data_IF_736742652378
#
_entry.id   IF_736742652378
#
_cell.length_a   1.000
_cell.length_b   1.000
_cell.length_c   1.000
_cell.angle_alpha   90.00
_cell.angle_beta   90.00
_cell.angle_gamma   90.00
#
_symmetry.space_group_name_H-M   'P 1'
#
loop_
_entity.id
_entity.type
_entity.pdbx_description
1 polymer ?
#
# COMPACT_ATOMS: atom_id res chain seq x y z
N UNK A 1 -19.83 8.62 5.62
CA UNK A 1 -18.91 9.00 4.43
C UNK A 1 -17.91 7.86 4.60
N UNK A 2 -17.39 6.84 3.38
CA UNK A 2 -16.16 6.87 4.07
C UNK A 2 -14.91 7.99 4.10
N UNK A 3 -13.67 7.76 4.53
CA UNK A 3 -13.11 8.65 4.40
C UNK A 3 -12.11 8.84 2.89
N UNK A 4 -11.59 9.84 2.68
CA UNK A 4 -11.32 10.23 1.54
C UNK A 4 -9.88 9.79 1.07
N UNK A 5 -9.18 9.14 2.30
CA UNK A 5 -7.77 8.77 1.78
C UNK A 5 -7.61 7.79 3.17
N UNK A 6 -6.78 6.71 3.12
CA UNK A 6 -6.10 5.69 4.53
C UNK A 6 -4.89 5.48 3.82
N UNK A 7 -3.86 5.48 5.11
CA UNK A 7 -2.25 5.81 4.78
C UNK A 7 -2.27 4.27 5.44
N UNK A 8 -1.71 3.14 5.21
CA UNK A 8 -0.78 2.12 5.84
C UNK A 8 0.03 2.06 5.97
N UNK A 9 0.86 1.47 7.46
CA UNK A 9 2.08 0.93 7.17
C UNK A 9 2.15 -0.27 7.81
N UNK A 10 2.11 -1.33 6.97
CA UNK A 10 2.29 -2.83 7.64
C UNK A 10 3.27 -3.03 8.20
N UNK A 11 3.32 -4.11 9.20
CA UNK A 11 4.97 -4.72 9.41
C UNK A 11 5.06 -5.67 7.99
N UNK A 12 6.04 -6.21 7.90
CA UNK A 12 7.21 -7.68 6.88
C UNK A 12 5.89 -8.03 5.89
N UNK A 13 5.16 -8.53 7.14
CA UNK A 13 4.07 -9.21 6.21
C UNK A 13 3.27 -9.28 5.70
N UNK A 14 3.08 -7.82 5.90
CA UNK A 14 2.05 -6.97 4.70
C UNK A 14 0.69 -6.48 5.61
N UNK A 15 -0.26 -6.38 4.80
CA UNK A 15 -1.80 -6.15 5.51
C UNK A 15 -2.28 -7.62 5.68
N UNK A 16 -2.14 -8.60 4.52
CA UNK A 16 -2.73 -9.85 4.70
C UNK A 16 -4.06 -9.75 4.41
N UNK A 17 -4.79 -11.29 3.76
CA UNK A 17 -5.94 -11.13 2.83
C UNK A 17 -7.42 -10.26 3.06
N UNK A 18 -7.30 -10.74 5.05
CA UNK A 18 -8.63 -9.93 5.50
C UNK A 18 -8.76 -8.24 5.10
N UNK A 19 -7.70 -7.64 5.69
CA UNK A 19 -7.63 -6.33 5.31
C UNK A 19 -7.73 -5.36 4.18
N UNK A 20 -6.50 -6.34 3.19
CA UNK A 20 -6.62 -5.66 1.91
C UNK A 20 -7.91 -5.83 1.21
N UNK A 21 -8.73 -6.97 1.73
CA UNK A 21 -10.00 -7.57 0.75
C UNK A 21 -11.15 -6.45 1.30
N UNK A 22 -10.79 -5.79 2.86
CA UNK A 22 -12.16 -4.94 3.42
C UNK A 22 -11.65 -3.59 2.77
N UNK A 23 -10.43 -3.14 2.39
CA UNK A 23 -9.90 -2.10 1.85
C UNK A 23 -10.47 -1.69 0.55
N UNK A 24 -10.28 -2.62 -0.62
CA UNK A 24 -10.54 -3.22 -2.38
C UNK A 24 -12.35 -3.00 -2.46
N UNK A 25 -13.21 -3.53 -0.75
CA UNK A 25 -14.25 -3.10 -0.81
C UNK A 25 -14.72 -1.69 -0.12
N UNK A 26 -13.95 -1.15 0.78
CA UNK A 26 -14.33 -0.07 1.25
C UNK A 26 -15.11 1.24 0.60
N UNK A 27 -14.88 1.38 -0.73
CA UNK A 27 -14.92 2.19 -1.33
C UNK A 27 -14.19 3.77 -1.05
N UNK A 28 -13.42 3.56 -0.39
CA UNK A 28 -12.00 4.53 -0.25
C UNK A 28 -11.80 5.25 -1.68
N UNK A 29 -11.33 6.48 -1.89
CA UNK A 29 -10.43 6.82 -2.83
C UNK A 29 -9.43 6.82 -3.20
N UNK A 30 -8.33 6.93 -2.29
CA UNK A 30 -7.38 7.24 -2.01
C UNK A 30 -6.44 5.99 -1.16
N UNK A 31 -5.44 5.36 -1.34
CA UNK A 31 -4.48 5.05 -0.62
C UNK A 31 -3.26 5.03 -0.07
N UNK A 32 -2.35 5.50 0.74
CA UNK A 32 -1.31 5.40 0.64
C UNK A 32 -0.43 4.55 1.48
N UNK A 33 0.07 3.46 1.07
CA UNK A 33 1.17 2.68 1.36
C UNK A 33 2.77 2.49 1.76
N UNK A 34 3.01 2.60 2.50
CA UNK A 34 4.23 2.43 3.34
C UNK A 34 4.78 1.38 3.50
N UNK A 35 5.82 0.74 2.73
CA UNK A 35 6.24 -0.75 2.96
C UNK A 35 8.11 -0.88 3.25
N UNK A 36 8.49 -1.44 4.06
CA UNK A 36 9.60 -2.22 4.40
C UNK A 36 9.92 -3.21 3.35
N UNK A 37 9.24 -3.76 3.01
CA UNK A 37 9.35 -5.46 2.11
C UNK A 37 8.22 -5.55 0.92
N UNK A 38 9.34 -5.27 -0.20
CA UNK A 38 8.51 -4.95 -1.81
C UNK A 38 7.70 -6.50 -2.12
N UNK A 39 7.91 -7.36 -1.23
CA UNK A 39 7.54 -8.88 -1.30
C UNK A 39 5.86 -8.89 -1.10
N UNK A 40 5.63 -8.72 -0.26
CA UNK A 40 4.05 -8.31 0.64
C UNK A 40 3.00 -7.18 0.31
N UNK A 41 4.04 -6.14 -0.39
CA UNK A 41 3.40 -4.93 -1.31
C UNK A 41 2.44 -5.62 -1.97
N UNK A 42 3.09 -6.00 -3.13
CA UNK A 42 3.12 -7.01 -4.17
C UNK A 42 1.66 -7.81 -4.03
N UNK A 43 1.88 -9.05 -2.93
CA UNK A 43 0.89 -9.73 -2.68
C UNK A 43 -0.92 -8.96 -2.24
N UNK A 44 -0.71 -7.62 -1.85
CA UNK A 44 -1.61 -7.11 -1.13
C UNK A 44 -1.79 -6.23 -2.28
N UNK A 45 -1.24 -5.73 -2.81
CA UNK A 45 -1.79 -4.73 -4.46
C UNK A 45 -2.59 -5.52 -4.92
N UNK A 46 -2.34 -6.54 -5.36
CA UNK A 46 -2.57 -7.90 -6.19
C UNK A 46 -4.29 -8.36 -5.57
N UNK A 47 -4.86 -8.10 -4.27
CA UNK A 47 -5.90 -8.23 -3.97
C UNK A 47 -6.65 -6.99 -4.05
N UNK A 48 -6.32 -6.04 -4.42
CA UNK A 48 -6.75 -4.56 -4.22
C UNK A 48 -6.75 -4.00 -5.93
N UNK A 49 -7.02 -4.87 -6.41
CA UNK A 49 -7.28 -4.73 -8.02
C UNK A 49 -8.02 -3.77 -8.40
N UNK A 50 -9.16 -2.88 -7.85
CA UNK A 50 -10.06 -1.79 -8.09
C UNK A 50 -8.62 -0.26 -8.13
N UNK A 51 -7.35 -0.49 -7.04
CA UNK A 51 -7.18 0.79 -7.08
C UNK A 51 -5.94 0.43 -8.30
N UNK A 52 -5.26 1.44 -8.79
CA UNK A 52 -3.99 1.89 -9.31
C UNK A 52 -3.05 2.96 -9.04
N UNK A 53 -1.54 2.33 -9.32
CA UNK A 53 -0.57 2.68 -8.54
C UNK A 53 -0.69 3.97 -9.65
N UNK A 54 -0.64 5.31 -8.49
CA UNK A 54 -0.02 6.59 -9.43
C UNK A 54 1.11 6.96 -9.28
N UNK A 55 1.79 6.90 -8.08
CA UNK A 55 3.23 6.83 -7.53
C UNK A 55 3.57 6.31 -6.91
N UNK A 56 5.37 5.62 -7.08
CA UNK A 56 6.14 5.37 -6.24
C UNK A 56 7.06 5.79 -5.66
N UNK A 57 7.57 5.99 -4.47
CA UNK A 57 8.90 6.71 -4.05
C UNK A 57 9.56 5.83 -3.63
N UNK A 58 11.04 5.59 -3.34
CA UNK A 58 11.87 4.75 -2.63
C UNK A 58 12.94 5.43 -1.59
N UNK A 59 12.30 5.48 -0.18
CA UNK A 59 13.34 6.78 0.52
C UNK A 59 14.25 5.03 1.14
N UNK A 60 15.34 6.14 1.43
CA UNK A 60 17.00 5.26 2.21
C UNK A 60 16.42 6.03 3.54
N UNK A 61 16.16 5.75 4.55
CA UNK A 61 15.38 5.64 5.60
C UNK A 61 16.74 5.50 6.43
N UNK A 62 17.69 3.87 5.94
CA UNK A 62 18.20 3.78 6.89
C UNK A 62 19.90 3.20 6.09
N UNK A 63 20.25 4.70 6.27
CA UNK A 63 21.84 4.50 5.42
C UNK A 63 22.75 3.75 5.35
N UNK A 64 23.68 2.66 4.63
CA UNK A 64 24.90 1.77 5.18
C UNK A 64 23.73 -0.03 5.13
N UNK A 65 22.71 0.16 5.01
CA UNK A 65 21.82 -1.17 5.22
C UNK A 65 21.32 -1.62 3.65
N UNK A 66 20.73 -2.60 3.37
CA UNK A 66 20.12 -3.35 2.86
C UNK A 66 18.53 -3.14 2.96
N UNK A 67 17.70 -1.93 3.77
CA UNK A 67 17.19 -1.77 4.03
C UNK A 67 15.95 -0.60 3.15
N UNK A 68 15.25 -0.21 2.52
CA UNK A 68 14.91 0.13 1.40
C UNK A 68 13.46 0.71 1.88
N UNK A 69 13.06 1.65 2.12
CA UNK A 69 11.18 1.94 2.68
C UNK A 69 10.89 2.06 0.77
N UNK A 70 9.30 1.95 0.80
CA UNK A 70 8.64 2.24 -0.55
C UNK A 70 7.17 2.86 -0.09
N UNK A 71 7.02 4.03 -0.27
CA UNK A 71 5.61 4.66 -0.37
C UNK A 71 5.02 4.72 -1.95
N UNK A 72 3.96 3.67 -1.46
CA UNK A 72 2.87 3.70 -2.95
C UNK A 72 1.66 4.62 -2.64
N UNK A 73 1.62 6.06 -3.59
CA UNK A 73 -0.05 6.15 -3.86
C UNK A 73 -0.67 5.44 -4.90
N UNK A 74 -1.73 4.97 -4.50
CA UNK A 74 -3.13 4.44 -5.32
C UNK A 74 -4.42 5.31 -5.25
N UNK A 75 -5.15 5.34 -6.41
CA UNK A 75 -6.29 5.70 -6.21
C UNK A 75 -7.11 4.47 -6.89
N UNK A 76 -8.28 4.49 -7.19
CA UNK A 76 -9.19 3.64 -7.43
C UNK A 76 -9.18 4.35 -9.05
N UNK A 77 -9.04 3.09 -10.18
CA UNK A 77 -9.41 3.05 -11.46
C UNK A 77 -11.14 3.92 -11.74
N UNK A 78 -10.79 4.74 -12.69
CA UNK A 78 -12.13 5.51 -13.13
C UNK A 78 -12.66 4.38 -13.71
#
# INVERSE_FOLDING_TARGET
MPPDLVVVNPPRRGLGPDLSSWLERSGIPHLIYSSCFPGTLVEDLRRMRSYQIRAAKLVDMFPHTSHVECVVLMSRAD
#
